data_IF_279089282059
#
_entry.id   IF_279089282059
#
_cell.length_a   1.000
_cell.length_b   1.000
_cell.length_c   1.000
_cell.angle_alpha   90.00
_cell.angle_beta   90.00
_cell.angle_gamma   90.00
#
_symmetry.space_group_name_H-M   'P 1'
#
loop_
_entity.id
_entity.type
_entity.pdbx_description
1 polymer ?
#
# COMPACT_ATOMS: atom_id res chain seq x y z
N UNK A 1 1.86 14.62 -14.05
CA UNK A 1 0.46 13.54 -13.07
C UNK A 1 0.83 14.17 -11.46
N UNK A 2 -0.56 14.52 -11.20
CA UNK A 2 -0.65 14.50 -9.43
C UNK A 2 -0.50 13.23 -8.80
N UNK A 3 0.10 13.66 -7.67
CA UNK A 3 0.32 12.71 -6.73
C UNK A 3 -0.96 12.10 -6.02
N UNK A 4 -1.50 10.89 -5.79
CA UNK A 4 -2.52 10.71 -5.23
C UNK A 4 -2.01 10.01 -3.90
N UNK A 5 -3.27 9.88 -2.89
CA UNK A 5 -3.17 9.35 -1.78
C UNK A 5 -4.62 8.28 -1.65
N UNK A 6 -4.40 7.07 -1.41
CA UNK A 6 -5.89 5.79 -1.16
C UNK A 6 -5.49 5.26 -0.47
N UNK A 7 -6.63 4.64 -0.22
CA UNK A 7 -6.65 3.50 0.79
C UNK A 7 -7.63 2.26 0.10
N UNK A 8 -6.76 1.62 -0.27
CA UNK A 8 -7.73 0.14 -1.45
C UNK A 8 -8.25 -0.88 -0.19
N UNK A 9 -9.25 -1.56 -0.24
CA UNK A 9 -9.53 -2.16 0.64
C UNK A 9 -9.62 -3.66 0.39
N UNK A 10 -9.34 -5.29 0.91
CA UNK A 10 -9.86 -5.79 0.39
C UNK A 10 -10.64 -6.36 -0.21
N UNK A 11 -11.81 -6.17 0.12
CA UNK A 11 -12.82 -5.98 -0.68
C UNK A 11 -13.35 -5.16 -1.63
N UNK A 12 -12.70 -3.90 -2.58
CA UNK A 12 -11.84 -3.37 -3.54
C UNK A 12 -12.46 -1.70 -3.18
N UNK A 13 -12.85 -1.68 -1.91
CA UNK A 13 -13.73 -0.32 -1.87
C UNK A 13 -12.45 0.62 -1.86
N UNK A 14 -12.39 1.67 -2.42
CA UNK A 14 -11.64 3.01 -2.31
C UNK A 14 -11.62 4.26 -1.96
N UNK A 15 -10.77 4.33 -0.98
CA UNK A 15 -11.08 6.18 -0.12
C UNK A 15 -10.03 6.60 -0.50
N UNK A 16 -10.44 7.97 -0.83
CA UNK A 16 -9.29 8.84 -1.33
C UNK A 16 -9.12 9.95 0.01
N UNK A 17 -7.12 9.64 0.12
CA UNK A 17 -7.42 10.23 1.90
C UNK A 17 -6.66 12.16 1.74
N UNK A 18 -6.49 12.53 2.46
CA UNK A 18 -6.46 13.75 2.36
C UNK A 18 -5.07 14.62 2.75
N UNK A 19 -4.13 14.58 2.42
CA UNK A 19 -2.98 15.04 3.12
C UNK A 19 -1.65 13.78 3.20
N UNK A 20 -0.84 14.15 3.49
CA UNK A 20 0.30 13.05 4.09
C UNK A 20 0.09 12.35 5.69
N UNK A 21 -0.35 10.99 5.61
CA UNK A 21 -0.33 10.74 7.12
C UNK A 21 0.89 10.36 7.66
N UNK A 22 0.76 9.89 9.34
CA UNK A 22 2.03 9.23 10.04
C UNK A 22 1.89 7.97 9.58
N UNK A 23 3.32 7.29 9.42
CA UNK A 23 3.24 5.33 9.77
C UNK A 23 2.68 5.13 10.09
N UNK A 24 2.29 5.51 11.40
CA UNK A 24 1.25 5.05 12.73
C UNK A 24 0.19 5.50 12.17
N UNK A 25 -0.53 6.20 11.41
CA UNK A 25 -1.52 6.58 11.19
C UNK A 25 -2.11 5.40 10.21
N UNK A 26 -1.39 5.26 8.97
CA UNK A 26 -1.40 4.06 7.63
C UNK A 26 -1.05 2.77 8.53
N UNK A 27 -0.55 2.09 9.89
CA UNK A 27 -0.84 1.13 10.56
C UNK A 27 -2.24 0.67 10.98
N UNK A 28 -2.58 2.04 11.66
CA UNK A 28 -4.25 1.65 12.22
C UNK A 28 -5.36 1.26 10.92
N UNK A 29 -4.83 2.15 9.72
CA UNK A 29 -6.08 2.67 8.86
C UNK A 29 -5.75 0.89 8.17
N UNK A 30 -4.83 -0.15 8.00
CA UNK A 30 -5.12 -1.13 7.57
C UNK A 30 -4.55 -2.32 8.77
N UNK A 31 -4.75 -2.08 9.97
CA UNK A 31 -4.45 -3.19 10.95
C UNK A 31 -3.25 -3.54 11.24
N UNK A 32 -1.98 -2.83 11.10
CA UNK A 32 -0.94 -3.61 10.49
C UNK A 32 -0.07 -3.32 11.91
N UNK A 33 0.87 -3.62 11.92
CA UNK A 33 1.74 -3.61 13.11
C UNK A 33 3.23 -3.05 12.53
N UNK A 34 3.29 -3.61 11.80
CA UNK A 34 4.85 -3.32 10.55
C UNK A 34 3.91 -3.76 8.79
N UNK A 35 4.95 -2.63 8.57
CA UNK A 35 4.67 -2.25 7.10
C UNK A 35 5.68 -2.46 5.89
N UNK A 36 5.35 -3.13 5.19
CA UNK A 36 6.38 -3.46 4.09
C UNK A 36 5.97 -2.08 2.51
N UNK A 37 7.10 -1.51 2.25
CA UNK A 37 6.74 -0.89 0.87
C UNK A 37 7.40 -1.61 -0.52
N UNK A 38 6.04 -1.10 -1.34
CA UNK A 38 6.17 -1.88 -2.64
C UNK A 38 6.64 -0.45 -3.43
N UNK A 39 7.86 0.21 -4.08
CA UNK A 39 7.60 1.00 -5.26
C UNK A 39 6.84 0.48 -6.10
N UNK A 40 6.12 1.19 -6.78
CA UNK A 40 4.81 1.12 -7.97
C UNK A 40 5.64 1.05 -9.25
N UNK A 41 4.73 0.93 -10.44
CA UNK A 41 5.47 1.13 -11.81
C UNK A 41 5.62 2.75 -12.44
N UNK A 42 4.44 3.49 -11.79
CA UNK A 42 4.71 4.82 -11.90
C UNK A 42 6.12 5.62 -11.72
N UNK A 43 7.17 4.83 -10.71
CA UNK A 43 8.14 5.29 -10.32
C UNK A 43 7.45 6.80 -9.53
N UNK A 44 6.62 7.24 -8.93
CA UNK A 44 6.26 8.25 -8.53
C UNK A 44 5.76 7.82 -7.04
N UNK A 45 4.68 6.94 -6.83
CA UNK A 45 4.19 6.18 -5.77
C UNK A 45 4.97 4.88 -4.99
N UNK A 46 4.45 4.68 -3.73
CA UNK A 46 4.41 3.35 -3.13
C UNK A 46 3.68 2.37 -2.49
N UNK A 47 3.39 1.60 -2.51
CA UNK A 47 2.23 1.05 -2.23
C UNK A 47 2.89 0.17 -0.19
N UNK A 48 1.86 0.36 0.60
CA UNK A 48 1.97 0.43 1.94
C UNK A 48 1.30 -0.87 2.71
N UNK A 49 2.24 -2.27 2.72
CA UNK A 49 1.57 -3.34 3.19
C UNK A 49 1.43 -3.41 4.47
N UNK A 50 1.02 -4.73 4.56
CA UNK A 50 0.85 -5.18 6.00
C UNK A 50 2.20 -6.47 5.97
N UNK A 51 3.23 -6.08 6.52
CA UNK A 51 4.41 -7.14 6.11
C UNK A 51 3.91 -8.58 7.36
N UNK A 52 2.62 -8.67 7.28
CA UNK A 52 2.50 -9.85 7.85
C UNK A 52 1.13 -10.40 7.66
N UNK A 53 0.71 -10.09 6.40
CA UNK A 53 -0.69 -10.23 5.77
C UNK A 53 -0.68 -11.52 5.80
N UNK A 54 0.35 -12.28 5.47
CA UNK A 54 0.26 -14.02 4.97
C UNK A 54 -0.06 -14.70 5.90
N UNK A 55 0.81 -14.85 7.28
CA UNK A 55 0.73 -14.87 8.58
C UNK A 55 -0.43 -14.98 9.36
N UNK A 56 -0.85 -13.51 9.15
CA UNK A 56 -2.75 -13.15 9.91
C UNK A 56 -3.46 -13.83 8.39
N UNK A 57 -3.45 -14.49 7.33
CA UNK A 57 -4.07 -15.16 6.63
C UNK A 57 -5.67 -14.11 6.02
N UNK A 58 -5.04 -12.91 6.25
CA UNK A 58 -5.72 -11.66 5.47
C UNK A 58 -6.30 -11.76 4.16
N UNK A 59 -7.49 -11.29 3.87
CA UNK A 59 -8.54 -11.34 2.86
C UNK A 59 -6.79 -10.64 1.43
N UNK A 60 -7.33 -12.15 0.23
CA UNK A 60 -6.62 -11.31 -0.83
C UNK A 60 -7.16 -9.87 -1.49
N UNK A 61 -6.58 -9.31 -1.53
CA UNK A 61 -6.66 -7.55 -2.36
C UNK A 61 -6.29 -7.93 -3.68
N UNK A 62 -7.17 -8.04 -4.67
CA UNK A 62 -7.24 -8.26 -5.96
C UNK A 62 -6.63 -6.71 -6.91
N UNK A 63 -7.01 -5.76 -6.28
CA UNK A 63 -5.93 -4.54 -6.77
C UNK A 63 -4.70 -4.13 -6.36
N UNK A 64 -4.59 -4.65 -4.85
CA UNK A 64 -3.01 -4.72 -4.76
C UNK A 64 -2.54 -5.48 -4.98
N UNK A 65 -3.09 -6.79 -5.78
CA UNK A 65 -1.93 -8.00 -6.32
C UNK A 65 -1.61 -7.49 -7.75
N UNK A 66 -2.51 -6.89 -8.33
CA UNK A 66 -2.57 -6.49 -9.32
C UNK A 66 -1.23 -5.44 -9.76
N UNK A 67 -1.30 -4.33 -9.22
CA UNK A 67 -0.11 -3.56 -8.98
C UNK A 67 1.04 -3.74 -8.19
N UNK A 68 1.28 -5.04 -7.60
CA UNK A 68 2.07 -5.38 -7.04
C UNK A 68 3.17 -6.47 -8.46
N UNK A 69 2.50 -6.87 -9.19
CA UNK A 69 2.77 -7.48 -10.29
C UNK A 69 3.13 -6.80 -11.35
N UNK A 70 2.30 -6.00 -11.88
CA UNK A 70 3.31 -4.61 -12.75
C UNK A 70 4.12 -4.20 -11.97
N UNK A 71 4.28 -4.28 -10.98
CA UNK A 71 5.67 -3.32 -10.64
C UNK A 71 6.45 -4.09 -10.45
N UNK A 72 6.41 -6.07 -10.18
CA UNK A 72 8.04 -6.69 -9.96
C UNK A 72 7.74 -7.63 -10.63
N UNK A 73 6.47 -8.12 -11.71
CA UNK A 73 6.71 -9.40 -12.62
C UNK A 73 6.52 -10.03 -12.18
N UNK A 74 6.25 -10.51 -10.78
CA UNK A 74 5.91 -11.92 -10.19
C UNK A 74 4.60 -11.94 -9.69
N UNK A 75 4.01 -13.36 -10.10
CA UNK A 75 2.65 -13.66 -9.70
C UNK A 75 2.88 -13.88 -7.68
N UNK A 76 2.81 -12.86 -7.51
CA UNK A 76 2.40 -12.92 -5.47
C UNK A 76 1.22 -12.22 -5.25
N UNK A 77 0.49 -12.71 -4.21
CA UNK A 77 -0.52 -11.70 -3.78
C UNK A 77 -0.48 -11.13 -2.49
N UNK A 78 -0.58 -10.01 -3.06
CA UNK A 78 -0.86 -8.98 -1.22
C UNK A 78 -2.14 -9.52 -0.66
N UNK A 79 -2.59 -9.38 0.64
CA UNK A 79 -3.36 -9.89 1.27
C UNK A 79 -3.83 -8.63 2.29
N UNK A 80 -4.51 -8.65 2.61
CA UNK A 80 -5.15 -7.16 3.04
C UNK A 80 -5.12 -5.67 2.38
N UNK A 81 -5.74 -4.69 3.57
CA UNK A 81 -5.78 -3.57 2.85
C UNK A 81 -4.50 -2.95 2.81
N UNK A 82 -4.34 -1.74 1.79
CA UNK A 82 -3.05 -1.61 1.37
C UNK A 82 -3.74 0.10 1.22
N UNK A 83 -2.09 1.71 1.52
CA UNK A 83 -2.11 2.83 1.01
C UNK A 83 -1.73 2.72 -0.01
N UNK A 84 -1.81 3.68 -0.66
CA UNK A 84 -1.02 4.45 -1.70
C UNK A 84 -0.65 5.77 -1.91
N UNK A 85 0.76 6.12 -1.42
CA UNK A 85 1.00 7.25 -1.45
C UNK A 85 1.96 7.95 -2.12
N UNK A 86 2.41 9.07 -2.68
CA UNK A 86 3.65 9.08 -3.17
C UNK A 86 4.89 9.41 -2.28
N UNK A 87 5.77 8.89 -3.13
CA UNK A 87 6.89 7.97 -2.36
C UNK A 87 7.55 9.48 -1.73
N UNK A 88 7.78 10.69 -1.60
CA UNK A 88 8.26 11.86 -1.21
C UNK A 88 7.27 11.72 0.26
N UNK A 89 6.19 11.26 0.43
CA UNK A 89 5.41 11.56 2.02
C UNK A 89 6.74 11.06 2.77
N UNK A 90 7.29 9.98 2.68
CA UNK A 90 8.36 9.03 3.61
C UNK A 90 9.89 9.50 3.10
N UNK A 91 9.86 10.01 1.93
CA UNK A 91 11.29 10.22 1.71
C UNK A 91 12.02 10.74 2.69
N UNK A 92 13.39 10.27 3.07
CA UNK A 92 14.34 10.91 4.37
C UNK A 92 15.20 11.72 3.81
N UNK A 93 15.54 12.78 4.65
CA UNK A 93 16.86 13.66 3.90
C UNK A 93 18.10 12.58 4.80
N UNK A 94 18.67 12.23 4.01
CA UNK A 94 20.35 11.60 4.29
C UNK A 94 20.97 12.82 5.01
#
# INVERSE_FOLDING_TARGET
>A
MKPIRKLIRADGAETLLHGPHAIQDVCQMIGAEALDTVSLADRLHVMLVDDEGISKNLPVNPAATRLYQDARGIPHQIRGDVVIVPDSDYAREA
#
